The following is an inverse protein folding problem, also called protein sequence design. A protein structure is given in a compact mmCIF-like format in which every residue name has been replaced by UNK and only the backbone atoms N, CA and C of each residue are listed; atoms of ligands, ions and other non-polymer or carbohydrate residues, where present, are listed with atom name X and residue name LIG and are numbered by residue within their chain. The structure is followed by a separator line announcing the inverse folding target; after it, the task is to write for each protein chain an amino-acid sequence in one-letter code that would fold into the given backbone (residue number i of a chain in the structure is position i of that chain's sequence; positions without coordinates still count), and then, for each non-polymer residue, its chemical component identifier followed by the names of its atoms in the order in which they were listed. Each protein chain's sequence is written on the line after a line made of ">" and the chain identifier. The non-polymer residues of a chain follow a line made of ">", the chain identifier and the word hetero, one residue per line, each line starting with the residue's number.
data_IF_743763870052
#
_entry.id   IF_743763870052
#
_cell.length_a   1.000
_cell.length_b   1.000
_cell.length_c   1.000
_cell.angle_alpha   90.00
_cell.angle_beta   90.00
_cell.angle_gamma   90.00
#
_symmetry.space_group_name_H-M   'P 1'
#
loop_
_entity.id
_entity.type
_entity.pdbx_description
1 polymer ?
#
# COMPACT_ATOMS: atom_id res chain seq x y z
N UNK A 1 26.84 -26.47 -14.82
CA UNK A 1 28.12 -26.40 -14.32
C UNK A 1 28.90 -25.24 -14.19
N UNK A 2 29.21 -23.94 -13.34
CA UNK A 2 30.49 -23.57 -13.61
C UNK A 2 30.34 -22.27 -14.72
N UNK A 3 29.88 -20.99 -14.30
CA UNK A 3 30.61 -20.11 -13.64
C UNK A 3 30.04 -18.71 -13.43
N UNK A 4 29.31 -18.09 -12.77
CA UNK A 4 29.12 -16.68 -12.42
C UNK A 4 29.29 -16.88 -11.44
N UNK A 5 30.57 -16.35 -10.79
CA UNK A 5 31.36 -15.83 -9.58
C UNK A 5 32.40 -15.27 -9.72
N UNK A 6 33.30 -14.21 -10.76
CA UNK A 6 34.09 -13.14 -10.64
C UNK A 6 33.65 -11.52 -11.24
N UNK A 7 32.66 -11.21 -11.06
CA UNK A 7 32.92 -10.07 -11.62
C UNK A 7 32.51 -8.73 -10.17
N UNK A 8 32.37 -9.18 -9.04
CA UNK A 8 31.80 -8.30 -8.17
C UNK A 8 33.06 -7.83 -7.32
N UNK A 9 34.65 -8.06 -7.14
CA UNK A 9 35.66 -7.57 -6.54
C UNK A 9 35.96 -6.03 -7.01
N UNK A 10 35.58 -5.18 -7.92
CA UNK A 10 36.20 -4.47 -8.48
C UNK A 10 35.59 -3.06 -7.83
N UNK A 11 34.69 -3.10 -7.33
CA UNK A 11 34.09 -1.90 -6.68
C UNK A 11 34.49 -0.95 -5.28
N UNK A 12 34.72 -2.20 -4.42
CA UNK A 12 34.89 -1.43 -3.42
C UNK A 12 36.09 -0.52 -2.79
N UNK A 13 37.00 -0.47 -3.38
CA UNK A 13 38.47 -0.14 -3.12
C UNK A 13 37.98 1.86 -3.38
N UNK A 14 36.98 2.53 -4.06
CA UNK A 14 36.85 3.93 -4.38
C UNK A 14 35.68 4.30 -2.91
N UNK A 15 35.19 3.64 -2.07
CA UNK A 15 34.06 3.98 -1.18
C UNK A 15 34.41 4.44 -0.24
N UNK A 16 36.07 3.32 0.16
CA UNK A 16 36.29 3.68 1.42
C UNK A 16 37.37 4.74 1.80
N UNK A 17 37.46 5.60 0.92
CA UNK A 17 38.26 6.19 1.03
C UNK A 17 37.62 7.79 1.03
N UNK A 18 36.07 8.02 0.36
CA UNK A 18 35.07 9.44 0.90
C UNK A 18 34.61 8.97 2.56
N UNK A 19 34.44 8.11 3.18
CA UNK A 19 34.31 7.40 4.42
C UNK A 19 34.99 8.47 5.60
N UNK A 20 36.75 8.56 5.34
CA UNK A 20 37.33 8.76 6.15
C UNK A 20 37.38 10.56 6.32
N UNK A 21 36.75 11.52 5.03
CA UNK A 21 37.09 12.78 5.51
C UNK A 21 35.47 13.03 6.10
N UNK A 22 34.82 12.14 6.47
CA UNK A 22 33.20 12.85 6.90
C UNK A 22 33.61 12.09 8.23
N UNK A 23 34.46 11.06 8.73
CA UNK A 23 34.64 10.87 10.11
C UNK A 23 35.10 12.33 11.26
N UNK A 24 35.96 13.19 10.56
CA UNK A 24 36.84 14.14 11.27
C UNK A 24 35.37 15.32 11.97
N UNK A 25 33.75 15.41 11.17
CA UNK A 25 33.33 16.24 11.88
C UNK A 25 32.26 16.28 12.96
N UNK A 26 32.63 15.08 13.26
CA UNK A 26 31.26 14.51 14.20
C UNK A 26 31.39 14.20 15.92
N UNK A 27 32.62 15.48 16.72
CA UNK A 27 33.17 15.50 17.59
C UNK A 27 32.30 16.73 18.37
N UNK A 28 30.97 16.77 18.35
CA UNK A 28 30.11 18.14 18.98
C UNK A 28 28.73 17.01 19.46
N UNK A 29 29.61 16.65 20.76
CA UNK A 29 28.20 15.89 21.24
C UNK A 29 26.34 16.29 21.21
N UNK A 30 25.62 15.65 21.00
CA UNK A 30 24.51 15.67 20.96
C UNK A 30 23.59 14.67 20.73
N UNK A 31 22.80 13.62 21.39
CA UNK A 31 22.05 12.63 21.28
C UNK A 31 21.84 11.74 19.77
N UNK A 32 22.67 10.54 20.13
CA UNK A 32 22.33 9.96 18.77
C UNK A 32 21.01 9.37 18.58
N UNK A 33 19.97 9.82 18.69
CA UNK A 33 18.80 9.01 18.49
C UNK A 33 18.36 9.56 17.70
N UNK A 34 18.40 10.37 16.75
CA UNK A 34 17.82 10.76 15.41
C UNK A 34 18.25 11.00 14.79
N UNK A 35 17.98 10.19 13.28
CA UNK A 35 18.00 10.71 11.93
C UNK A 35 18.49 9.89 10.57
N UNK A 36 19.37 8.44 11.23
CA UNK A 36 19.99 7.92 9.99
C UNK A 36 19.42 6.49 10.56
N UNK A 37 18.73 5.36 10.43
CA UNK A 37 18.48 4.18 10.90
C UNK A 37 19.94 2.91 10.17
N UNK A 38 20.49 3.47 9.23
CA UNK A 38 21.92 2.81 8.62
C UNK A 38 23.32 3.31 9.40
N UNK A 39 22.76 4.67 10.19
CA UNK A 39 24.18 4.91 11.45
C UNK A 39 24.34 3.95 12.85
N UNK A 40 23.03 3.26 12.88
CA UNK A 40 22.71 2.50 13.87
C UNK A 40 23.48 1.05 13.57
N UNK A 41 22.94 0.83 12.80
CA UNK A 41 24.06 -0.79 12.09
C UNK A 41 25.65 -0.56 11.86
N UNK A 42 26.36 0.43 12.16
CA UNK A 42 27.58 0.85 12.28
C UNK A 42 28.21 0.39 13.06
N UNK A 43 27.19 0.54 14.63
CA UNK A 43 27.63 0.77 16.02
C UNK A 43 27.90 -0.70 16.25
N UNK A 44 29.03 -1.44 16.99
CA UNK A 44 29.48 -2.56 16.91
C UNK A 44 28.56 -3.36 18.31
N UNK A 45 28.25 -2.60 19.27
CA UNK A 45 27.75 -2.75 20.45
C UNK A 45 25.93 -2.65 19.94
N UNK A 46 25.02 -2.02 19.10
CA UNK A 46 24.00 -2.36 18.73
C UNK A 46 23.94 -3.63 17.75
N UNK A 47 25.02 -3.72 17.01
CA UNK A 47 25.16 -4.78 16.28
C UNK A 47 24.94 -6.54 16.85
N UNK A 48 25.98 -6.44 17.95
CA UNK A 48 26.13 -7.54 18.75
C UNK A 48 24.88 -7.93 19.37
N UNK A 49 23.63 -7.02 19.84
CA UNK A 49 22.45 -7.30 20.51
C UNK A 49 21.58 -7.56 19.11
N UNK A 50 21.28 -6.84 17.81
CA UNK A 50 21.00 -7.26 17.30
C UNK A 50 21.17 -9.30 16.69
N UNK A 51 22.70 -9.66 16.74
CA UNK A 51 23.15 -10.67 16.10
C UNK A 51 22.42 -11.81 17.92
N UNK A 52 22.56 -11.35 18.48
CA UNK A 52 22.17 -11.70 19.45
C UNK A 52 20.39 -12.05 19.54
N UNK A 53 19.75 -10.73 19.03
CA UNK A 53 18.08 -10.90 18.93
C UNK A 53 17.81 -11.81 17.96
N UNK A 54 18.60 -11.74 16.44
CA UNK A 54 18.62 -13.11 15.98
C UNK A 54 18.61 -14.45 15.84
N UNK A 55 19.40 -14.56 16.80
CA UNK A 55 19.87 -16.32 17.31
C UNK A 55 17.94 -16.61 18.34
N UNK A 56 17.23 -15.22 18.12
CA UNK A 56 15.85 -15.56 19.22
C UNK A 56 14.99 -16.11 17.97
N UNK A 57 14.55 -15.49 17.39
CA UNK A 57 13.98 -15.62 16.16
C UNK A 57 14.32 -14.32 14.96
N UNK A 58 13.92 -14.10 14.10
CA UNK A 58 13.54 -12.79 12.82
C UNK A 58 13.04 -11.67 13.74
N UNK A 59 14.13 -10.42 13.53
CA UNK A 59 13.87 -9.74 14.25
C UNK A 59 11.99 -8.81 13.02
N UNK A 60 11.58 -7.97 13.78
CA UNK A 60 10.67 -7.20 13.20
C UNK A 60 10.89 -6.76 11.92
N UNK A 61 12.29 -6.06 12.21
CA UNK A 61 12.58 -5.70 10.70
C UNK A 61 12.61 -6.86 9.74
N UNK A 62 13.74 -7.61 10.02
CA UNK A 62 13.88 -8.91 9.36
C UNK A 62 12.49 -9.24 8.50
N UNK A 63 11.74 -9.64 9.41
CA UNK A 63 10.14 -9.88 9.10
C UNK A 63 9.53 -9.36 8.26
N UNK A 64 9.64 -7.43 7.84
CA UNK A 64 9.07 -6.72 7.35
C UNK A 64 10.27 -7.00 5.96
N UNK A 65 10.82 -6.94 5.74
CA UNK A 65 11.87 -6.80 4.84
C UNK A 65 11.53 -8.00 3.75
N UNK A 66 11.47 -9.31 4.63
CA UNK A 66 10.94 -10.73 3.76
C UNK A 66 9.79 -10.46 3.27
N UNK A 67 8.79 -9.88 3.98
CA UNK A 67 7.80 -9.90 3.24
C UNK A 67 7.52 -8.99 2.15
N UNK A 68 8.36 -7.79 2.06
CA UNK A 68 8.15 -6.82 0.92
C UNK A 68 9.49 -7.16 0.22
N UNK A 69 10.19 -8.17 0.00
CA UNK A 69 11.02 -8.88 -0.80
C UNK A 69 9.74 -10.27 -1.30
N UNK A 70 9.37 -10.99 -1.00
CA UNK A 70 8.36 -11.59 -1.08
C UNK A 70 7.29 -11.25 -2.03
N UNK A 71 6.43 -9.96 -1.89
CA UNK A 71 5.61 -9.08 -2.50
C UNK A 71 6.47 -8.45 -3.75
N UNK A 72 7.35 -8.38 -4.01
CA UNK A 72 7.80 -8.10 -4.97
C UNK A 72 8.13 -9.33 -6.24
N UNK A 73 8.69 -9.99 -5.54
CA UNK A 73 9.25 -11.35 -5.95
C UNK A 73 7.80 -12.31 -6.84
N UNK A 74 6.95 -11.75 -6.54
CA UNK A 74 5.57 -13.06 -6.47
C UNK A 74 4.72 -13.13 -7.55
N UNK A 75 4.72 -11.47 -8.00
CA UNK A 75 4.28 -11.42 -9.36
C UNK A 75 5.52 -12.25 -10.80
N UNK A 76 6.53 -12.40 -10.28
CA UNK A 76 6.87 -13.39 -11.40
C UNK A 76 7.23 -15.11 -10.92
N UNK A 77 6.42 -15.57 -9.96
CA UNK A 77 6.38 -16.62 -9.45
C UNK A 77 5.59 -17.62 -10.21
N UNK A 78 5.50 -18.69 -10.79
CA UNK A 78 4.63 -19.54 -11.03
C UNK A 78 3.46 -19.91 -9.78
N UNK A 79 2.10 -20.11 -10.74
CA UNK A 79 0.64 -20.07 -10.50
C UNK A 79 0.69 -20.74 -9.08
N UNK A 80 1.51 -22.37 -9.43
CA UNK A 80 1.99 -23.11 -7.78
C UNK A 80 2.20 -22.73 -6.85
N UNK A 81 3.64 -21.90 -7.16
CA UNK A 81 4.39 -21.45 -6.46
C UNK A 81 3.67 -20.45 -5.26
N UNK A 82 2.80 -19.33 -5.98
CA UNK A 82 1.94 -18.11 -5.59
C UNK A 82 0.93 -18.68 -4.63
N UNK A 83 0.20 -19.80 -5.55
CA UNK A 83 -0.69 -20.16 -4.55
C UNK A 83 -0.44 -21.41 -2.94
N UNK A 84 0.57 -21.80 -3.18
CA UNK A 84 1.65 -22.10 -2.14
C UNK A 84 1.50 -20.98 -0.72
N UNK A 85 2.58 -20.35 -1.43
CA UNK A 85 2.85 -18.79 -0.66
C UNK A 85 1.54 -18.34 0.16
N UNK A 86 0.66 -18.12 -0.67
CA UNK A 86 -1.01 -17.23 -0.51
C UNK A 86 -1.55 -18.19 0.63
N UNK A 87 -1.11 -19.51 1.13
CA UNK A 87 -1.40 -20.78 1.97
C UNK A 87 -0.83 -20.04 3.33
N UNK A 88 0.45 -20.09 2.95
CA UNK A 88 0.96 -19.72 4.15
C UNK A 88 1.44 -18.56 4.77
N UNK A 89 1.17 -17.83 3.89
CA UNK A 89 0.67 -16.56 4.42
C UNK A 89 -0.46 -16.40 5.41
N UNK A 90 -1.84 -16.84 4.86
CA UNK A 90 -2.88 -17.31 5.44
C UNK A 90 -2.74 -17.58 6.84
N UNK A 91 -2.13 -19.21 6.90
CA UNK A 91 -1.79 -20.05 7.89
C UNK A 91 -1.20 -19.10 9.09
N UNK A 92 -0.21 -17.94 8.47
CA UNK A 92 0.84 -17.13 9.61
C UNK A 92 -0.24 -16.00 9.74
N UNK A 93 -1.03 -15.08 9.75
CA UNK A 93 -2.05 -14.10 9.50
C UNK A 93 -2.98 -14.82 10.08
N UNK A 94 -3.58 -16.19 10.48
CA UNK A 94 -4.46 -16.48 11.54
C UNK A 94 -3.77 -16.58 12.50
N UNK A 95 -3.15 -16.60 13.16
CA UNK A 95 -1.93 -17.03 14.39
C UNK A 95 -1.65 -15.42 15.15
N UNK A 96 -1.11 -14.90 13.78
CA UNK A 96 -0.32 -13.08 14.28
C UNK A 96 -1.06 -12.73 14.98
N UNK A 97 -0.05 -11.94 16.58
CA UNK A 97 -0.81 -10.75 17.17
C UNK A 97 -0.41 -9.49 16.88
N UNK A 98 0.21 -9.01 16.48
CA UNK A 98 1.19 -7.60 15.57
C UNK A 98 -0.24 -7.77 14.86
N UNK A 99 -0.60 -6.21 15.10
CA UNK A 99 -1.50 -5.75 14.02
C UNK A 99 -0.29 -4.83 12.60
N UNK A 100 0.55 -4.40 13.06
CA UNK A 100 1.57 -3.94 12.01
C UNK A 100 1.92 -5.31 10.61
N UNK A 101 2.26 -6.33 11.73
CA UNK A 101 2.92 -7.78 10.82
C UNK A 101 1.53 -8.50 9.95
N UNK A 102 0.25 -8.20 10.61
CA UNK A 102 -0.93 -8.71 9.92
C UNK A 102 -1.67 -7.90 8.84
N UNK A 103 -0.77 -6.54 8.68
CA UNK A 103 -1.38 -5.27 7.93
C UNK A 103 -0.42 -6.22 6.75
N UNK A 104 1.14 -6.06 7.06
CA UNK A 104 1.87 -6.28 5.69
C UNK A 104 1.35 -7.64 5.33
N UNK A 105 1.24 -8.69 6.04
CA UNK A 105 0.70 -10.23 5.55
C UNK A 105 -0.61 -10.08 4.76
N UNK A 106 -1.31 -9.65 4.87
CA UNK A 106 -2.93 -8.97 4.21
C UNK A 106 -2.24 -7.96 2.94
N UNK A 107 -1.07 -6.76 3.39
CA UNK A 107 -0.41 -6.23 1.69
C UNK A 107 0.16 -6.95 0.65
N UNK A 108 0.80 -8.29 1.30
CA UNK A 108 1.43 -9.33 0.43
C UNK A 108 0.34 -10.07 0.00
N UNK A 109 -1.44 -10.42 0.18
CA UNK A 109 -2.52 -11.34 -0.71
C UNK A 109 -2.38 -10.55 -1.67
N UNK A 110 -2.12 -9.04 -2.15
CA UNK A 110 -2.58 -7.95 -3.08
C UNK A 110 -2.23 -8.62 -4.56
N UNK A 111 -0.91 -9.13 -4.21
CA UNK A 111 0.26 -9.96 -5.34
C UNK A 111 -0.25 -11.61 -5.34
N UNK A 112 -1.02 -12.23 -4.64
CA UNK A 112 -1.82 -13.65 -4.77
C UNK A 112 -2.59 -13.57 -4.96
N UNK A 113 -3.56 -13.02 -5.85
CA UNK A 113 -4.93 -13.39 -6.31
C UNK A 113 -5.41 -15.13 -6.47
N UNK A 114 -6.75 -15.02 -5.64
CA UNK A 114 -6.78 -16.25 -5.94
C UNK A 114 -8.55 -16.35 -4.59
N UNK A 115 -9.07 -17.93 -4.58
CA UNK A 115 -10.12 -17.60 -3.68
C UNK A 115 -9.67 -17.76 -2.46
N UNK A 116 -8.64 -18.46 -1.97
CA UNK A 116 -8.23 -18.38 -0.37
C UNK A 116 -8.21 -16.85 -0.05
N UNK A 117 -7.15 -16.35 -1.05
CA UNK A 117 -6.80 -15.08 -0.54
C UNK A 117 -7.98 -13.81 -0.55
N UNK A 118 -9.13 -14.46 -1.08
CA UNK A 118 -10.04 -13.41 -0.60
C UNK A 118 -11.09 -13.60 0.27
N UNK A 119 -11.28 -14.46 0.73
CA UNK A 119 -11.31 -15.23 1.88
C UNK A 119 -10.53 -14.74 3.23
N UNK A 120 -9.52 -14.76 3.09
CA UNK A 120 -8.47 -14.04 4.15
C UNK A 120 -9.04 -12.63 4.32
N UNK A 121 -8.76 -12.00 3.26
CA UNK A 121 -8.95 -10.53 2.81
C UNK A 121 -10.23 -10.20 3.48
N UNK A 122 -11.43 -10.80 3.11
CA UNK A 122 -12.89 -10.55 3.60
C UNK A 122 -12.58 -10.74 5.72
N UNK A 123 -11.66 -11.62 6.00
CA UNK A 123 -11.29 -11.61 7.64
C UNK A 123 -10.72 -10.60 8.15
N UNK A 124 -10.00 -10.39 7.37
CA UNK A 124 -9.25 -9.00 7.60
C UNK A 124 -9.98 -7.49 7.25
N UNK A 125 -10.81 -7.56 6.63
CA UNK A 125 -11.80 -6.17 6.50
C UNK A 125 -12.39 -6.44 7.72
N UNK A 126 -12.44 -7.15 8.23
CA UNK A 126 -13.34 -6.66 10.03
C UNK A 126 -12.82 -7.07 11.02
N UNK A 127 -10.99 -6.94 10.85
CA UNK A 127 -9.94 -6.80 11.69
C UNK A 127 -10.66 -5.55 12.93
N UNK A 128 -10.11 -5.94 14.04
CA UNK A 128 -10.46 -4.79 14.83
C UNK A 128 -9.27 -3.47 15.22
N UNK A 129 -8.34 -3.78 14.31
CA UNK A 129 -7.12 -2.44 13.95
C UNK A 129 -7.48 -1.66 12.82
N UNK A 130 -7.83 -0.37 12.40
CA UNK A 130 -7.88 0.31 11.27
C UNK A 130 -6.58 -0.01 10.56
N UNK A 131 -5.49 0.06 10.89
CA UNK A 131 -4.14 0.15 9.59
C UNK A 131 -4.52 -1.64 9.10
N UNK A 132 -5.30 -2.60 9.51
CA UNK A 132 -5.45 -4.01 8.92
C UNK A 132 -6.44 -4.27 8.00
N UNK A 133 -7.68 -3.38 8.49
CA UNK A 133 -8.56 -2.98 7.37
C UNK A 133 -8.36 -2.10 6.38
N UNK A 134 -7.62 -1.34 6.35
CA UNK A 134 -6.92 -0.24 5.26
C UNK A 134 -5.72 -1.21 4.50
N UNK A 135 -5.05 -1.99 5.12
CA UNK A 135 -4.49 -3.08 4.25
C UNK A 135 -5.77 -3.98 3.17
N UNK A 136 -6.38 -4.27 3.79
CA UNK A 136 -7.49 -5.19 2.99
C UNK A 136 -8.23 -4.53 2.30
N UNK A 137 -8.37 -3.48 2.42
CA UNK A 137 -8.69 -2.05 0.92
C UNK A 137 -7.85 -2.30 -0.10
N UNK A 138 -6.59 -1.67 0.56
CA UNK A 138 -5.38 -1.94 -0.50
C UNK A 138 -5.18 -3.01 -1.41
N UNK A 139 -5.35 -4.33 -0.33
CA UNK A 139 -4.86 -5.41 -1.37
C UNK A 139 -6.21 -6.21 -1.96
N UNK A 140 -8.04 -5.55 -1.36
CA UNK A 140 -8.93 -6.23 -2.13
C UNK A 140 -9.00 -4.77 -3.71
N UNK A 141 -8.47 -4.06 -3.96
CA UNK A 141 -8.18 -3.08 -4.96
C UNK A 141 -7.33 -4.01 -5.79
N UNK A 142 -6.42 -4.96 -5.63
CA UNK A 142 -5.63 -5.58 -6.92
C UNK A 142 -6.73 -7.20 -7.18
N UNK A 143 -7.50 -7.60 -5.94
CA UNK A 143 -8.45 -8.66 -6.81
C UNK A 143 -9.29 -8.20 -7.62
N UNK A 144 -9.99 -9.51 -8.14
CA UNK A 144 -11.04 -9.40 -9.25
C UNK A 144 -12.24 -9.93 -9.33
N UNK A 145 -13.57 -9.76 -9.40
CA UNK A 145 -14.15 -10.19 -9.33
C UNK A 145 -15.58 -9.28 -8.29
N UNK A 146 -16.82 -9.80 -8.39
CA UNK A 146 -17.66 -8.62 -7.68
C UNK A 146 -17.52 -8.59 -6.21
N UNK A 147 -17.00 -10.19 -5.46
CA UNK A 147 -16.98 -10.21 -4.07
C UNK A 147 -16.12 -9.29 -3.53
N UNK A 148 -14.71 -9.06 -4.20
CA UNK A 148 -13.68 -7.51 -3.56
C UNK A 148 -14.57 -6.10 -3.95
N UNK A 149 -15.21 -6.06 -5.01
CA UNK A 149 -16.29 -4.81 -4.64
C UNK A 149 -17.12 -4.89 -3.58
N UNK A 150 -17.61 -6.02 -3.57
CA UNK A 150 -18.93 -5.77 -2.32
C UNK A 150 -18.04 -5.69 -1.28
N UNK A 151 -16.69 -6.62 -0.96
CA UNK A 151 -16.40 -5.88 0.70
C UNK A 151 -15.82 -4.56 0.80
N UNK A 152 -14.83 -4.16 -0.37
CA UNK A 152 -14.79 -2.68 -0.70
C UNK A 152 -16.20 -1.21 -0.27
N UNK A 153 -16.86 -2.02 -0.86
CA UNK A 153 -18.26 -1.27 -0.55
C UNK A 153 -18.93 -0.95 0.82
N UNK A 154 -18.38 -2.16 1.48
CA UNK A 154 -18.96 -2.28 2.99
C UNK A 154 -18.16 -1.35 3.25
N UNK A 155 -16.62 -1.23 2.88
CA UNK A 155 -15.73 -0.29 3.56
C UNK A 155 -15.78 0.96 3.56
N UNK A 156 -16.38 1.17 3.13
CA UNK A 156 -16.53 3.23 2.78
C UNK A 156 -17.98 2.81 4.04
N UNK A 157 -18.18 2.23 4.39
CA UNK A 157 -18.95 2.85 5.73
C UNK A 157 -18.37 2.52 7.00
N UNK A 158 -17.15 2.53 6.99
CA UNK A 158 -15.75 1.75 8.53
C UNK A 158 -16.68 2.94 9.16
N UNK A 159 -16.09 2.99 10.50
CA UNK A 159 -15.73 3.52 11.82
C UNK A 159 -14.51 4.85 11.17
N UNK A 160 -13.49 4.30 10.73
CA UNK A 160 -12.62 4.95 10.86
C UNK A 160 -12.00 5.98 9.41
N UNK A 161 -11.99 6.93 9.20
CA UNK A 161 -11.85 7.67 8.71
C UNK A 161 -10.43 7.30 7.30
N UNK A 162 -9.65 7.16 7.70
CA UNK A 162 -8.61 6.45 6.96
C UNK A 162 -9.33 5.14 6.10
N UNK A 163 -9.83 4.21 6.47
CA UNK A 163 -10.67 3.11 6.30
C UNK A 163 -11.56 3.39 4.84
N UNK A 164 -12.41 4.40 5.53
CA UNK A 164 -13.25 4.71 4.23
C UNK A 164 -12.56 5.93 2.97
N UNK A 165 -11.52 6.37 3.29
CA UNK A 165 -10.75 6.96 2.19
C UNK A 165 -10.32 5.95 1.22
N UNK A 166 -9.74 4.64 2.15
CA UNK A 166 -8.61 4.23 1.35
C UNK A 166 -9.93 2.68 0.41
N UNK A 167 -10.85 2.11 1.07
CA UNK A 167 -12.00 1.93 0.21
C UNK A 167 -12.62 2.26 -0.98
N UNK A 168 -13.03 3.27 -0.78
CA UNK A 168 -13.07 4.52 -1.75
C UNK A 168 -12.18 4.87 -3.17
N UNK A 169 -10.44 4.93 -2.46
CA UNK A 169 -9.73 5.01 -3.56
C UNK A 169 -9.37 3.11 -4.17
N UNK A 170 -9.76 2.08 -3.25
CA UNK A 170 -9.67 0.93 -4.06
C UNK A 170 -11.09 0.59 -4.76
N UNK A 171 -11.98 1.11 -4.70
CA UNK A 171 -13.20 1.12 -5.66
C UNK A 171 -12.83 1.96 -7.16
N UNK A 172 -12.17 3.02 -6.58
CA UNK A 172 -12.09 3.59 -8.29
C UNK A 172 -11.16 2.27 -8.89
N UNK A 173 -9.94 1.47 -8.86
CA UNK A 173 -9.76 0.64 -9.93
C UNK A 173 -10.28 -0.35 -10.28
N UNK A 174 -11.75 -0.50 -9.62
CA UNK A 174 -12.60 -1.82 -10.62
C UNK A 174 -13.46 -0.53 -11.97
N UNK A 175 -12.95 -1.49 -12.60
CA UNK A 175 -14.18 -0.53 -14.04
C UNK A 175 -15.94 -1.53 -13.98
N UNK A 176 -16.40 -1.28 -12.61
CA UNK A 176 -17.63 -1.81 -12.99
C UNK A 176 -18.73 -0.94 -12.30
N UNK A 177 -19.98 -1.39 -13.21
CA UNK A 177 -20.92 0.02 -12.41
C UNK A 177 -21.31 -0.39 -10.94
N UNK A 178 -21.06 -1.15 -10.17
CA UNK A 178 -21.33 -1.70 -8.81
C UNK A 178 -19.94 -0.87 -8.31
N UNK A 179 -18.93 -0.97 -8.44
CA UNK A 179 -17.90 0.17 -8.08
C UNK A 179 -18.62 1.66 -7.90
N UNK A 180 -19.04 2.06 -9.14
CA UNK A 180 -19.72 3.27 -9.13
C UNK A 180 -20.54 3.53 -8.18
N UNK A 181 -21.63 2.67 -8.11
CA UNK A 181 -22.82 2.59 -6.92
C UNK A 181 -22.12 2.75 -5.88
N UNK A 182 -20.81 1.97 -5.31
CA UNK A 182 -20.56 2.16 -3.93
C UNK A 182 -19.54 3.32 -3.67
N UNK A 183 -19.32 3.99 -4.40
CA UNK A 183 -19.06 5.32 -4.61
C UNK A 183 -19.55 6.37 -4.41
N UNK A 184 -20.82 6.40 -5.09
CA UNK A 184 -22.09 6.96 -4.94
C UNK A 184 -22.34 7.42 -3.47
N UNK A 185 -22.33 6.30 -2.93
CA UNK A 185 -22.25 6.63 -1.22
C UNK A 185 -22.07 7.75 -0.31
N UNK A 186 -19.99 7.55 -1.01
CA UNK A 186 -18.61 8.54 -0.18
C UNK A 186 -19.38 10.06 -0.93
N UNK A 187 -20.12 10.22 -1.55
CA UNK A 187 -20.34 11.50 -1.99
C UNK A 187 -21.49 12.44 -1.52
N UNK A 188 -22.69 11.41 -0.40
CA UNK A 188 -23.12 11.81 0.43
C UNK A 188 -22.79 11.86 1.85
N UNK A 189 -21.55 11.68 2.26
CA UNK A 189 -20.79 11.96 3.54
C UNK A 189 -20.75 13.78 3.17
N UNK A 190 -20.80 14.27 4.50
CA UNK A 190 -20.61 15.67 4.25
C UNK A 190 -18.54 15.50 4.73
N UNK A 191 -18.03 15.01 4.91
CA UNK A 191 -16.60 15.40 4.75
C UNK A 191 -16.09 15.49 3.62
N UNK A 192 -15.47 17.02 2.88
CA UNK A 192 -15.38 17.14 1.93
C UNK A 192 -13.48 16.57 1.06
N UNK A 193 -12.71 15.51 2.12
CA UNK A 193 -11.82 15.11 1.68
C UNK A 193 -12.48 13.75 0.92
N UNK A 194 -13.34 12.91 2.05
CA UNK A 194 -14.15 11.85 1.33
C UNK A 194 -14.70 12.16 0.21
N UNK A 195 -15.55 13.59 -0.42
CA UNK A 195 -16.41 13.49 -1.51
C UNK A 195 -14.97 14.03 -2.27
N UNK A 196 -14.18 14.47 -2.33
CA UNK A 196 -12.96 14.58 -3.59
C UNK A 196 -11.99 12.99 -3.63
N UNK A 197 -11.88 12.75 -2.73
CA UNK A 197 -11.39 10.80 -2.89
C UNK A 197 -12.72 10.17 -3.86
N UNK A 198 -13.66 10.15 -3.37
CA UNK A 198 -15.15 9.69 -4.15
C UNK A 198 -14.90 10.52 -5.91
N UNK A 199 -15.31 12.00 -6.30
CA UNK A 199 -14.94 12.21 -7.26
C UNK A 199 -14.02 11.68 -8.54
N UNK A 200 -12.44 11.72 -7.13
CA UNK A 200 -11.06 10.94 -8.28
C UNK A 200 -11.96 9.51 -8.63
N UNK A 201 -12.01 8.74 -7.95
CA UNK A 201 -12.47 7.45 -7.53
C UNK A 201 -13.44 6.51 -9.05
N UNK A 202 -14.39 8.15 -9.08
CA UNK A 202 -15.27 7.87 -9.92
C UNK A 202 -14.74 7.94 -11.21
N UNK A 203 -14.09 9.26 -11.31
CA UNK A 203 -13.41 8.97 -12.47
C UNK A 203 -12.44 8.27 -12.97
N UNK A 204 -12.19 7.36 -12.03
CA UNK A 204 -11.03 6.36 -12.14
C UNK A 204 -11.43 5.10 -13.24
N UNK A 205 -13.47 5.05 -12.12
CA UNK A 205 -13.71 3.62 -12.62
C UNK A 205 -14.26 3.55 -13.69
N UNK A 206 -15.14 4.83 -13.73
CA UNK A 206 -15.76 5.26 -14.91
C UNK A 206 -15.41 5.64 -16.25
N UNK A 207 -14.51 6.15 -15.97
CA UNK A 207 -13.51 6.97 -17.29
C UNK A 207 -14.53 8.36 -17.81
N UNK A 208 -15.30 8.59 -17.08
CA UNK A 208 -16.10 10.26 -17.08
C UNK A 208 -15.12 11.03 -16.26
N UNK A 209 -15.09 12.09 -16.87
CA UNK A 209 -14.65 13.46 -15.90
C UNK A 209 -15.32 14.41 -15.47
N UNK A 210 -16.00 14.59 -14.48
CA UNK A 210 -17.31 15.93 -14.35
C UNK A 210 -16.68 16.84 -13.36
N UNK A 211 -15.29 16.66 -13.19
CA UNK A 211 -14.54 17.27 -12.38
C UNK A 211 -14.91 17.28 -10.98
N UNK A 212 -14.57 18.42 -10.42
CA UNK A 212 -14.97 18.38 -8.72
C UNK A 212 -16.79 18.67 -8.06
N UNK A 213 -17.50 18.38 -8.89
CA UNK A 213 -18.73 18.92 -9.08
C UNK A 213 -19.68 17.36 -8.21
N UNK A 214 -19.91 17.27 -6.80
CA UNK A 214 -20.60 16.87 -6.40
C UNK A 214 -22.32 16.53 -7.39
N UNK A 215 -22.65 17.15 -7.55
CA UNK A 215 -23.98 17.47 -7.90
C UNK A 215 -23.84 16.81 -9.52
N UNK A 216 -22.87 17.11 -9.77
CA UNK A 216 -23.05 16.62 -11.54
C UNK A 216 -22.39 14.93 -11.22
N UNK A 217 -21.78 14.65 -10.70
CA UNK A 217 -21.28 13.35 -10.64
C UNK A 217 -22.75 12.63 -9.96
N UNK A 218 -23.71 12.92 -9.24
CA UNK A 218 -25.03 12.69 -8.88
C UNK A 218 -26.00 12.33 -10.38
N UNK A 219 -26.10 13.80 -10.72
CA UNK A 219 -26.96 13.53 -11.55
C UNK A 219 -26.16 12.57 -12.61
N UNK A 220 -25.05 12.40 -13.08
CA UNK A 220 -24.10 10.90 -14.00
C UNK A 220 -25.05 9.18 -13.17
N UNK A 221 -24.96 9.88 -11.74
CA UNK A 221 -25.23 8.34 -11.23
C UNK A 221 -26.67 8.51 -11.21
N UNK A 222 -27.42 9.01 -10.99
CA UNK A 222 -28.99 8.93 -11.44
C UNK A 222 -29.28 8.42 -12.77
N UNK A 223 -28.39 8.44 -13.76
CA UNK A 223 -28.56 7.93 -15.17
C UNK A 223 -28.91 9.07 -15.95
N UNK A 224 -28.64 10.36 -15.34
CA UNK A 224 -28.54 12.15 -16.75
C UNK A 224 -26.85 11.70 -17.27
N UNK A 225 -27.18 12.72 -18.14
CA UNK A 225 -26.29 12.61 -19.12
C UNK A 225 -25.65 14.25 -18.93
N UNK A 226 -24.88 14.55 -18.07
CA UNK A 226 -24.60 15.97 -17.25
C UNK A 226 -23.39 16.13 -18.08
N UNK A 227 -23.45 17.81 -18.73
CA UNK A 227 -21.89 18.33 -19.48
C UNK A 227 -21.19 18.17 -18.84
N UNK A 228 -19.55 17.49 -19.44
CA UNK A 228 -18.67 18.00 -18.80
C UNK A 228 -18.32 19.31 -18.66
N UNK A 229 -17.19 19.75 -17.77
CA UNK A 229 -17.10 20.60 -17.21
C UNK A 229 -16.26 21.41 -18.42
N UNK A 230 -16.04 22.52 -18.73
CA UNK A 230 -15.11 23.46 -20.14
C UNK A 230 -13.70 22.92 -19.56
N UNK A 231 -12.86 22.62 -20.69
CA UNK A 231 -11.53 22.30 -20.18
C UNK A 231 -11.11 24.01 -20.07
N UNK A 232 -10.16 23.82 -19.24
CA UNK A 232 -9.20 24.91 -18.86
C UNK A 232 -8.98 25.98 -19.32
N UNK A 233 -8.81 27.12 -19.28
CA UNK A 233 -8.80 27.97 -20.49
C UNK A 233 -7.42 28.46 -20.56
N UNK A 234 -6.56 28.91 -21.40
CA UNK A 234 -4.89 28.68 -21.29
C UNK A 234 -4.31 29.69 -20.33
N UNK A 235 -5.11 30.55 -19.84
CA UNK A 235 -4.51 31.36 -18.54
C UNK A 235 -4.38 31.03 -17.60
N UNK A 236 -5.57 29.99 -17.82
CA UNK A 236 -5.85 28.54 -15.87
C UNK A 236 -4.95 27.76 -16.22
N UNK A 237 -4.49 27.24 -17.34
CA UNK A 237 -3.52 26.09 -17.27
C UNK A 237 -2.11 26.67 -17.18
N UNK A 238 -1.86 28.11 -17.48
CA UNK A 238 -0.22 28.95 -17.67
C UNK A 238 -0.15 28.65 -15.14
N UNK A 239 -1.69 29.18 -14.86
CA UNK A 239 -1.51 29.24 -13.36
C UNK A 239 -0.87 28.03 -12.64
N UNK A 240 -1.30 26.89 -13.76
CA UNK A 240 -1.12 25.65 -12.61
C UNK A 240 0.45 25.58 -12.26
N UNK A 241 1.01 25.22 -11.43
CA UNK A 241 2.70 24.92 -10.94
C UNK A 241 3.33 23.72 -11.81
N UNK A 242 3.91 23.83 -12.43
CA UNK A 242 4.74 22.99 -13.20
C UNK A 242 5.37 21.85 -12.04
N UNK A 243 4.93 21.19 -11.49
CA UNK A 243 5.22 19.93 -10.66
C UNK A 243 4.51 18.72 -11.36
#
# INVERSE_FOLDING_TARGET
>A
MRTISTKFAASQNHFALLMLVAAGLLSAGGCADGFVPEARALNPYVRKEWEADEKRGPTYYKRMDELRQVRAEAGQMPDGERQRLAKEIIDVLAIEKSPTVRAELVKTLSVLPGPASLVALEGAATDNDPDVRTAACQALAGQQGPEAVQLLAQLTGDADLDVRMEAARALGRHKSPAAAKALALSLEENDPAIQRVAMQSLKSSTGKDYGMSVQTWREYLDGGNPRPPDPPSWAERLRQPWF
#
